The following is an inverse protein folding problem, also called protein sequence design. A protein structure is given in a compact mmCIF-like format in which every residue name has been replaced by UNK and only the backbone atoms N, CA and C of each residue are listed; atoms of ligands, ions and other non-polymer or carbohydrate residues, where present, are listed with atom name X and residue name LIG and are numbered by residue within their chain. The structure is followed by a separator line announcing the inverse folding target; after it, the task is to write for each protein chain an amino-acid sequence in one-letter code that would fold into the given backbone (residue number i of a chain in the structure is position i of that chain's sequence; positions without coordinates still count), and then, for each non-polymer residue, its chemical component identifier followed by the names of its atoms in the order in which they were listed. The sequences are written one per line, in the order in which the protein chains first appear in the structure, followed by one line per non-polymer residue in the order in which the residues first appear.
data_IF_015731444481
#
_entry.id   IF_015731444481
#
_cell.length_a   1.000
_cell.length_b   1.000
_cell.length_c   1.000
_cell.angle_alpha   90.00
_cell.angle_beta   90.00
_cell.angle_gamma   90.00
#
_symmetry.space_group_name_H-M   'P 1'
#
loop_
_entity.id
_entity.type
_entity.pdbx_description
1 polymer ?
#
# COMPACT_ATOMS: atom_id res chain seq x y z
N UNK A 1 28.00 -3.66 11.75
CA UNK A 1 27.05 -3.84 11.14
C UNK A 1 25.99 -2.63 11.21
N UNK A 2 25.02 -2.28 10.02
CA UNK A 2 24.05 -1.52 9.77
C UNK A 2 23.41 -1.77 10.53
N UNK A 3 22.60 -1.10 11.57
CA UNK A 3 21.79 -0.86 12.35
C UNK A 3 20.06 -0.52 11.65
N UNK A 4 20.23 -0.13 9.83
CA UNK A 4 19.41 0.13 9.41
C UNK A 4 18.06 -0.62 9.28
N UNK A 5 16.89 -0.61 9.69
CA UNK A 5 16.18 -1.23 9.22
C UNK A 5 14.75 -1.57 10.74
N UNK A 6 13.73 -2.08 10.35
CA UNK A 6 12.76 -2.24 11.15
C UNK A 6 12.91 -2.90 12.32
N UNK A 7 13.16 -2.18 13.58
CA UNK A 7 13.22 -3.02 14.80
C UNK A 7 11.42 -3.64 15.07
N UNK A 8 11.51 -5.02 15.19
CA UNK A 8 10.77 -5.62 15.79
C UNK A 8 11.03 -6.68 17.01
N UNK A 9 12.18 -6.46 17.87
CA UNK A 9 12.38 -6.30 19.12
C UNK A 9 11.76 -6.56 20.22
N UNK A 10 10.19 -4.94 19.96
CA UNK A 10 9.13 -4.99 20.80
C UNK A 10 8.26 -6.08 20.87
N UNK A 11 7.85 -6.30 19.21
CA UNK A 11 6.87 -7.15 19.19
C UNK A 11 7.28 -8.82 19.87
N UNK A 12 8.68 -9.16 19.34
CA UNK A 12 9.18 -10.47 19.65
C UNK A 12 9.61 -11.12 20.66
N UNK A 13 9.32 -10.38 21.44
CA UNK A 13 10.16 -10.56 23.12
C UNK A 13 11.62 -10.57 23.13
N UNK A 14 12.67 -11.20 24.58
CA UNK A 14 13.72 -10.98 24.49
C UNK A 14 14.40 -11.75 23.78
N UNK A 15 14.14 -13.50 23.15
CA UNK A 15 14.72 -14.21 23.00
C UNK A 15 13.85 -14.95 21.40
N UNK A 16 14.07 -14.42 20.32
CA UNK A 16 13.40 -14.99 19.11
C UNK A 16 14.26 -16.14 18.98
N UNK A 17 14.12 -16.83 19.03
CA UNK A 17 14.68 -18.42 18.48
C UNK A 17 14.21 -19.35 17.47
N UNK A 18 14.37 -19.07 16.42
CA UNK A 18 14.08 -19.78 15.50
C UNK A 18 14.81 -21.14 14.75
N UNK A 19 14.28 -22.11 15.53
CA UNK A 19 15.05 -23.51 15.25
C UNK A 19 16.24 -23.81 15.71
N UNK A 20 16.49 -23.33 17.47
CA UNK A 20 17.46 -23.60 17.76
C UNK A 20 18.88 -22.09 17.82
N UNK A 21 18.14 -21.26 16.90
CA UNK A 21 19.82 -20.06 16.76
C UNK A 21 18.91 -18.73 16.81
N UNK A 22 19.38 -17.98 17.51
CA UNK A 22 19.44 -16.75 17.84
C UNK A 22 18.92 -15.63 16.65
N UNK A 23 18.21 -15.27 16.28
CA UNK A 23 17.79 -14.40 14.70
C UNK A 23 17.43 -12.90 15.24
N UNK A 24 18.08 -11.82 14.77
CA UNK A 24 17.67 -10.74 15.27
C UNK A 24 16.46 -10.12 14.37
N UNK A 25 15.80 -9.65 14.96
CA UNK A 25 14.57 -9.00 14.87
C UNK A 25 14.06 -7.80 13.51
N UNK A 26 15.57 -7.37 13.32
CA UNK A 26 15.43 -6.69 12.22
C UNK A 26 14.99 -7.08 10.90
N UNK A 27 14.32 -6.74 10.23
CA UNK A 27 13.78 -6.34 9.28
C UNK A 27 13.74 -5.42 8.59
N UNK A 28 14.95 -5.87 7.42
CA UNK A 28 15.29 -4.88 6.51
C UNK A 28 15.31 -5.27 5.13
N UNK A 29 13.76 -4.31 5.05
CA UNK A 29 13.36 -4.06 3.61
C UNK A 29 13.94 -3.10 2.74
N UNK A 30 14.17 -3.71 1.82
CA UNK A 30 14.82 -2.81 0.40
C UNK A 30 13.65 -2.66 -0.02
N UNK A 31 13.93 -0.50 -0.06
CA UNK A 31 12.70 -0.43 -1.26
C UNK A 31 13.79 0.31 -2.24
N UNK A 32 13.83 -0.40 -3.54
CA UNK A 32 14.70 0.41 -4.68
C UNK A 32 13.86 0.91 -5.19
N UNK A 33 14.23 2.19 -5.56
CA UNK A 33 13.57 3.57 -6.48
C UNK A 33 12.81 3.18 -7.58
N UNK A 34 13.41 2.20 -8.31
CA UNK A 34 12.31 1.17 -9.40
C UNK A 34 11.09 1.17 -9.54
N UNK A 35 11.42 0.35 -8.17
CA UNK A 35 9.84 -0.64 -7.96
C UNK A 35 8.97 0.43 -7.11
N UNK A 36 9.10 1.53 -6.39
CA UNK A 36 8.35 2.71 -5.19
C UNK A 36 7.64 3.37 -6.66
N UNK A 37 8.86 3.54 -8.37
CA UNK A 37 8.17 4.41 -8.85
C UNK A 37 7.20 3.56 -9.89
N UNK A 38 7.46 2.05 -10.09
CA UNK A 38 6.23 1.34 -10.76
C UNK A 38 4.96 1.04 -9.64
N UNK A 39 5.49 1.08 -8.76
CA UNK A 39 4.18 0.50 -7.56
C UNK A 39 3.23 2.09 -7.60
N UNK A 40 3.79 2.85 -7.83
CA UNK A 40 3.20 4.37 -7.84
C UNK A 40 2.49 4.68 -9.04
N UNK A 41 2.93 4.30 -10.45
CA UNK A 41 2.28 4.51 -11.79
C UNK A 41 1.04 3.65 -12.00
N UNK A 42 1.49 2.13 -11.22
CA UNK A 42 0.46 1.40 -11.25
C UNK A 42 -0.61 0.95 -11.05
N UNK A 43 -0.41 1.79 -9.17
CA UNK A 43 -1.76 1.93 -8.90
C UNK A 43 -2.70 3.50 -9.37
N UNK A 44 -1.67 4.41 -9.28
CA UNK A 44 -2.40 5.30 -10.15
C UNK A 44 -2.86 4.91 -11.30
N UNK A 45 -2.41 4.54 -12.30
CA UNK A 45 -3.49 4.24 -13.48
C UNK A 45 -4.65 2.96 -13.43
N UNK A 46 -4.25 2.09 -12.19
CA UNK A 46 -5.62 1.33 -12.00
C UNK A 46 -6.65 2.05 -11.07
N UNK A 47 -6.59 3.42 -10.79
CA UNK A 47 -7.67 4.01 -9.93
C UNK A 47 -8.30 5.18 -11.37
N UNK A 48 -7.11 5.62 -12.04
CA UNK A 48 -7.93 5.96 -13.25
C UNK A 48 -8.99 5.18 -13.88
N UNK A 49 -8.30 4.01 -14.21
CA UNK A 49 -9.23 3.04 -15.11
C UNK A 49 -10.42 2.80 -14.36
N UNK A 50 -10.25 2.00 -12.74
CA UNK A 50 -11.26 2.21 -12.32
C UNK A 50 -12.44 3.29 -11.82
N UNK A 51 -12.40 5.02 -12.39
CA UNK A 51 -12.95 5.58 -12.17
C UNK A 51 -13.56 6.19 -13.34
N UNK A 52 -13.24 5.51 -14.34
CA UNK A 52 -13.43 5.69 -15.93
C UNK A 52 -14.85 5.68 -15.61
N UNK A 53 -15.67 4.11 -15.64
CA UNK A 53 -16.85 3.77 -15.58
C UNK A 53 -17.99 4.73 -14.77
N UNK A 54 -17.64 5.08 -13.35
CA UNK A 54 -18.71 6.18 -12.61
C UNK A 54 -18.77 7.05 -12.69
N UNK A 55 -17.22 7.80 -13.94
CA UNK A 55 -17.13 9.31 -14.15
C UNK A 55 -17.97 9.59 -15.51
N UNK A 56 -17.97 8.33 -16.13
CA UNK A 56 -19.20 8.62 -17.68
C UNK A 56 -20.58 8.32 -16.90
N UNK A 57 -20.84 7.59 -15.96
CA UNK A 57 -22.03 7.51 -15.84
C UNK A 57 -22.62 8.38 -15.22
N UNK A 58 -21.69 9.13 -14.14
CA UNK A 58 -21.93 10.50 -14.02
C UNK A 58 -22.44 11.68 -15.03
N UNK A 59 -21.59 11.77 -15.96
CA UNK A 59 -21.68 12.62 -16.92
C UNK A 59 -22.56 12.58 -17.24
N UNK A 60 -23.96 11.05 -17.37
CA UNK A 60 -24.78 10.80 -18.32
C UNK A 60 -26.05 11.06 -17.03
N UNK A 61 -26.02 11.14 -16.41
CA UNK A 61 -27.67 11.48 -15.15
C UNK A 61 -27.97 12.77 -15.95
N UNK A 62 -29.66 12.92 -16.15
CA UNK A 62 -30.23 13.94 -16.03
C UNK A 62 -30.08 15.27 -14.77
N UNK A 63 -29.77 16.49 -14.65
CA UNK A 63 -29.75 17.15 -13.61
C UNK A 63 -30.86 16.94 -12.67
N UNK A 64 -32.31 17.25 -13.69
CA UNK A 64 -33.62 16.72 -12.98
C UNK A 64 -34.01 15.67 -11.96
N UNK A 65 -33.09 14.28 -12.13
CA UNK A 65 -33.15 13.08 -11.04
C UNK A 65 -32.31 13.33 -10.23
N UNK A 66 -30.79 13.84 -10.37
CA UNK A 66 -30.11 14.37 -9.62
C UNK A 66 -30.56 15.43 -8.46
N UNK A 67 -31.80 16.12 -8.71
CA UNK A 67 -32.38 17.14 -7.73
C UNK A 67 -33.36 16.55 -7.23
N UNK A 68 -33.71 15.43 -7.69
CA UNK A 68 -35.26 15.08 -6.69
C UNK A 68 -34.30 13.82 -5.40
N UNK A 69 -33.52 13.44 -5.75
CA UNK A 69 -32.76 12.49 -4.97
C UNK A 69 -32.30 13.74 -3.54
N UNK A 70 -32.00 15.22 -3.85
CA UNK A 70 -31.63 15.67 -2.76
C UNK A 70 -32.73 16.56 -1.85
#
# INVERSE_FOLDING_TARGET
MSETGIDLSSYVGGDYSAGGVLVDPVVKIRLFRESAFFILITVFLLTMAASVYPAIRAGRVLPVDTLKEI
#
